data_IF_438388744758
#
_entry.id   IF_438388744758
#
_cell.length_a   1.000
_cell.length_b   1.000
_cell.length_c   1.000
_cell.angle_alpha   90.00
_cell.angle_beta   90.00
_cell.angle_gamma   90.00
#
_symmetry.space_group_name_H-M   'P 1'
#
loop_
_entity.id
_entity.type
_entity.pdbx_description
1 polymer ?
#
# COMPACT_ATOMS: atom_id res chain seq x y z
N UNK A 1 15.02 24.72 7.61
CA UNK A 1 15.30 23.79 5.77
C UNK A 1 13.65 23.85 5.72
N UNK A 2 13.68 23.72 4.13
CA UNK A 2 12.17 24.24 3.66
C UNK A 2 11.38 22.54 3.42
N UNK A 3 9.85 22.46 3.04
CA UNK A 3 9.12 22.23 2.80
C UNK A 3 9.62 20.78 2.11
N UNK A 4 8.97 19.66 2.41
CA UNK A 4 9.18 18.38 1.49
C UNK A 4 7.69 17.70 0.48
N UNK A 5 7.73 18.18 -0.61
CA UNK A 5 6.68 17.26 -1.08
C UNK A 5 6.84 15.61 -0.77
N UNK A 6 5.84 15.15 -1.32
CA UNK A 6 5.14 14.20 -1.21
C UNK A 6 5.78 13.09 -2.17
N UNK A 7 6.97 12.00 -2.25
CA UNK A 7 7.69 12.03 -3.13
C UNK A 7 6.57 10.59 -3.28
N UNK A 8 5.51 9.83 -3.56
CA UNK A 8 4.25 9.45 -4.54
C UNK A 8 3.51 10.68 -5.37
N UNK A 9 3.19 11.86 -4.74
CA UNK A 9 2.62 12.85 -5.13
C UNK A 9 3.45 13.02 -6.55
N UNK A 10 4.67 13.63 -6.11
CA UNK A 10 5.92 14.04 -6.98
C UNK A 10 5.94 12.72 -8.72
N UNK A 11 5.85 11.73 -8.66
CA UNK A 11 5.98 10.71 -9.28
C UNK A 11 4.56 10.46 -9.99
N UNK A 12 3.26 10.56 -9.43
CA UNK A 12 2.29 10.77 -10.41
C UNK A 12 2.47 10.99 -11.87
N UNK A 13 1.97 10.09 -12.82
CA UNK A 13 2.17 10.26 -13.97
C UNK A 13 3.27 10.26 -14.66
N UNK A 14 4.42 9.53 -13.69
CA UNK A 14 5.70 9.21 -14.21
C UNK A 14 6.21 8.16 -14.52
N UNK A 15 5.85 7.38 -12.85
CA UNK A 15 6.37 6.40 -12.52
C UNK A 15 5.24 5.60 -11.46
N UNK A 16 4.49 6.26 -10.89
CA UNK A 16 3.32 6.18 -10.14
C UNK A 16 1.95 6.60 -10.61
N UNK A 17 1.39 5.59 -9.84
CA UNK A 17 -0.35 5.67 -10.79
C UNK A 17 -1.31 6.22 -9.93
N UNK A 18 -2.47 6.54 -9.79
CA UNK A 18 -3.35 6.79 -9.00
C UNK A 18 -4.00 6.06 -8.00
N UNK A 19 -4.06 5.98 -6.76
CA UNK A 19 -5.01 5.02 -6.13
C UNK A 19 -6.59 4.82 -6.52
N UNK A 20 -7.02 5.96 -6.95
CA UNK A 20 -8.36 6.60 -7.46
C UNK A 20 -8.44 6.17 -8.78
N UNK A 21 -8.94 5.55 -9.43
CA UNK A 21 -9.07 5.15 -10.86
C UNK A 21 -10.38 5.54 -11.73
N UNK A 22 -11.07 6.59 -11.06
CA UNK A 22 -12.36 6.89 -11.94
C UNK A 22 -12.28 8.61 -12.39
N UNK A 23 -13.31 8.70 -13.27
CA UNK A 23 -13.40 10.08 -13.54
C UNK A 23 -14.95 10.48 -12.97
N UNK A 24 -15.25 11.58 -12.80
CA UNK A 24 -16.78 12.42 -12.73
C UNK A 24 -16.41 14.35 -12.66
N UNK A 25 -17.53 14.89 -13.55
CA UNK A 25 -17.81 16.28 -13.42
C UNK A 25 -17.34 16.67 -12.32
N UNK A 26 -17.24 17.97 -12.41
CA UNK A 26 -17.50 18.82 -11.34
C UNK A 26 -18.59 19.23 -10.31
N UNK A 27 -20.01 18.41 -10.23
CA UNK A 27 -21.03 18.30 -9.65
C UNK A 27 -20.77 17.33 -8.48
N UNK A 28 -20.70 16.11 -9.14
CA UNK A 28 -20.87 14.74 -8.13
C UNK A 28 -19.04 14.46 -8.03
N UNK A 29 -18.17 15.43 -8.32
CA UNK A 29 -16.49 14.53 -7.77
C UNK A 29 -16.79 14.75 -6.11
N UNK A 30 -17.04 15.99 -5.42
CA UNK A 30 -16.87 15.63 -4.06
C UNK A 30 -17.70 14.68 -3.42
N UNK A 31 -18.76 13.87 -3.72
CA UNK A 31 -19.50 13.19 -3.39
C UNK A 31 -18.99 11.58 -3.62
N UNK A 32 -18.28 11.71 -4.58
CA UNK A 32 -17.56 10.04 -5.10
C UNK A 32 -16.35 9.78 -4.13
N UNK A 33 -15.41 11.47 -4.17
CA UNK A 33 -14.51 11.50 -3.50
C UNK A 33 -14.32 11.43 -1.45
N UNK A 34 -15.50 11.48 -1.50
CA UNK A 34 -16.00 11.42 0.27
C UNK A 34 -16.31 9.73 0.62
N UNK A 35 -17.01 9.28 -0.48
CA UNK A 35 -17.05 7.90 -0.11
C UNK A 35 -16.00 7.29 0.08
N UNK A 36 -14.53 7.61 -1.82
CA UNK A 36 -14.02 6.55 -1.46
C UNK A 36 -12.56 6.95 -0.33
N UNK A 37 -13.27 7.95 0.30
CA UNK A 37 -12.36 8.25 1.94
C UNK A 37 -12.84 7.04 2.81
N UNK A 38 -14.26 6.90 3.18
CA UNK A 38 -14.75 6.45 4.00
C UNK A 38 -14.53 5.00 3.80
N UNK A 39 -14.71 4.28 2.34
CA UNK A 39 -14.17 3.00 1.52
C UNK A 39 -12.33 2.51 2.25
N UNK A 40 -11.68 3.12 2.08
CA UNK A 40 -10.06 3.42 2.50
C UNK A 40 -10.02 3.83 4.13
N UNK A 41 -10.78 4.07 4.71
CA UNK A 41 -10.67 4.17 6.67
C UNK A 41 -11.88 3.32 7.20
N UNK A 42 -12.91 2.55 6.65
CA UNK A 42 -13.64 0.87 6.92
C UNK A 42 -12.42 -0.32 6.59
N UNK A 43 -12.16 -0.05 5.48
CA UNK A 43 -11.21 -1.14 4.92
C UNK A 43 -9.76 -1.48 5.86
N UNK A 44 -9.11 -0.27 6.14
CA UNK A 44 -8.08 0.08 6.82
C UNK A 44 -8.80 -0.36 8.27
N UNK A 45 -9.71 0.03 8.91
CA UNK A 45 -10.30 -0.47 10.45
C UNK A 45 -10.67 -2.10 10.74
N UNK A 46 -10.98 -2.60 9.36
CA UNK A 46 -11.43 -4.08 9.99
C UNK A 46 -10.11 -4.69 9.22
N UNK A 47 -9.60 -4.36 8.10
CA UNK A 47 -8.24 -5.29 8.42
C UNK A 47 -6.77 -4.71 8.77
N UNK A 48 -6.80 -4.24 9.95
CA UNK A 48 -6.00 -3.77 10.64
C UNK A 48 -4.86 -4.62 10.34
N UNK A 49 -5.41 -6.40 11.36
CA UNK A 49 -4.41 -7.28 11.40
C UNK A 49 -3.57 -7.77 10.30
N UNK A 50 -4.26 -7.44 9.04
CA UNK A 50 -4.04 -7.83 8.08
C UNK A 50 -2.61 -7.54 7.19
N UNK A 51 -2.27 -6.58 7.49
CA UNK A 51 -1.13 -6.24 7.06
C UNK A 51 -1.02 -5.36 5.58
N UNK A 52 -2.32 -4.41 5.58
CA UNK A 52 -3.01 -3.58 4.29
C UNK A 52 -1.60 -2.58 3.63
N UNK A 53 -1.22 -3.08 2.43
CA UNK A 53 -0.36 -1.84 1.90
C UNK A 53 -1.28 -0.61 1.03
N UNK A 54 -1.49 -1.22 0.29
CA UNK A 54 -2.30 0.37 -0.53
C UNK A 54 -4.01 -0.59 -1.20
N UNK A 55 -4.61 0.56 -0.84
CA UNK A 55 -6.09 -0.06 -1.25
C UNK A 55 -5.97 0.87 -2.66
N UNK A 56 -6.97 0.22 -3.82
CA UNK A 56 -6.93 0.82 -5.06
C UNK A 56 -8.45 0.90 -5.48
N UNK A 57 -8.71 2.06 -5.98
CA UNK A 57 -10.39 1.79 -6.19
C UNK A 57 -10.29 2.11 -6.93
N UNK A 58 -11.62 1.47 -8.49
CA UNK A 58 -11.53 1.65 -9.67
C UNK A 58 -13.08 1.65 -9.55
N UNK A 59 -13.72 2.50 -10.41
CA UNK A 59 -15.06 2.71 -10.43
C UNK A 59 -16.16 3.13 -11.48
N UNK A 60 -16.68 2.26 -12.03
CA UNK A 60 -17.41 2.01 -13.40
C UNK A 60 -19.05 2.21 -13.18
N UNK A 61 -19.94 2.78 -13.77
CA UNK A 61 -20.78 3.35 -13.67
C UNK A 61 -21.80 2.52 -12.62
N UNK A 62 -22.00 1.34 -12.87
CA UNK A 62 -23.00 0.10 -11.59
C UNK A 62 -22.27 -0.67 -10.69
N UNK A 63 -20.70 -0.61 -10.66
CA UNK A 63 -19.73 -1.04 -9.92
C UNK A 63 -18.82 -0.45 -9.33
N UNK A 64 -18.17 -0.90 -8.11
CA UNK A 64 -16.92 -0.31 -7.47
C UNK A 64 -16.34 -1.64 -6.91
N UNK A 65 -15.03 -1.40 -7.80
CA UNK A 65 -13.98 -3.02 -7.49
C UNK A 65 -13.12 -1.83 -6.00
N UNK A 66 -12.88 -2.51 -5.69
CA UNK A 66 -11.72 -2.08 -4.00
C UNK A 66 -10.76 -3.31 -4.45
N UNK A 67 -9.53 -3.14 -4.95
CA UNK A 67 -8.00 -3.72 -4.50
C UNK A 67 -7.55 -3.38 -3.37
N UNK A 68 -6.97 -4.99 -2.59
CA UNK A 68 -6.72 -4.44 -1.37
C UNK A 68 -5.45 -5.51 -1.50
N UNK A 69 -4.21 -4.65 -1.32
CA UNK A 69 -2.79 -5.14 -1.15
C UNK A 69 -2.41 -5.37 0.19
N UNK A 70 -1.92 -6.75 0.52
CA UNK A 70 -1.95 -7.22 1.48
C UNK A 70 -0.51 -7.98 1.59
N UNK A 71 0.15 -8.01 2.89
CA UNK A 71 1.12 -9.06 3.00
C UNK A 71 0.62 -10.40 3.66
N UNK A 72 -0.82 -10.55 4.32
CA UNK A 72 -1.55 -11.58 4.88
C UNK A 72 -3.04 -11.42 4.04
N UNK A 73 -2.80 -12.19 2.99
CA UNK A 73 -3.88 -12.39 2.48
C UNK A 73 -5.11 -13.53 3.08
N UNK A 74 -4.69 -14.38 3.86
CA UNK A 74 -5.40 -15.09 4.53
C UNK A 74 -6.29 -14.52 5.37
N UNK A 75 -5.48 -13.79 6.22
CA UNK A 75 -6.32 -13.11 7.20
C UNK A 75 -7.73 -12.13 6.71
N UNK A 76 -7.14 -11.84 5.19
CA UNK A 76 -8.56 -10.75 4.64
C UNK A 76 -9.37 -12.02 4.42
N UNK A 77 -9.31 -13.23 4.03
CA UNK A 77 -9.89 -13.99 3.58
C UNK A 77 -11.16 -14.53 4.43
N UNK A 78 -9.91 -15.07 5.87
CA UNK A 78 -11.04 -15.57 7.09
C UNK A 78 -11.30 -16.79 6.82
N UNK A 79 -12.22 -17.43 7.65
CA UNK A 79 -12.88 -19.01 7.46
C UNK A 79 -13.78 -18.52 6.48
N UNK A 80 -13.64 -19.65 5.39
CA UNK A 80 -14.00 -20.03 4.12
C UNK A 80 -14.97 -18.42 3.47
N UNK A 81 -14.12 -17.42 3.75
CA UNK A 81 -14.44 -16.34 2.95
C UNK A 81 -15.39 -15.72 4.11
N UNK A 82 -15.11 -15.76 4.94
CA UNK A 82 -16.56 -15.02 6.09
C UNK A 82 -16.29 -13.80 6.25
N UNK A 83 -14.93 -13.38 6.69
CA UNK A 83 -14.49 -12.17 7.02
C UNK A 83 -14.45 -10.85 5.59
N UNK A 84 -13.85 -11.60 4.19
CA UNK A 84 -14.16 -10.87 2.90
C UNK A 84 -15.91 -10.53 2.85
N UNK A 85 -17.19 -11.56 2.41
CA UNK A 85 -18.20 -11.08 2.44
C UNK A 85 -18.64 -10.62 3.83
N UNK A 86 -18.03 -10.67 4.92
CA UNK A 86 -18.80 -9.67 5.55
C UNK A 86 -18.16 -7.59 5.47
N UNK A 87 -17.53 -7.83 5.18
CA UNK A 87 -16.57 -6.77 4.53
C UNK A 87 -17.53 -5.57 3.75
N UNK A 88 -17.21 -6.65 2.49
CA UNK A 88 -18.27 -6.51 0.91
C UNK A 88 -19.62 -5.73 1.61
N UNK A 89 -20.37 -6.64 2.77
CA UNK A 89 -21.79 -6.48 3.15
C UNK A 89 -21.98 -4.81 3.90
N UNK A 90 -20.64 -4.47 4.66
CA UNK A 90 -20.54 -3.69 5.02
C UNK A 90 -20.56 -2.23 4.00
N UNK A 91 -19.70 -2.54 2.86
CA UNK A 91 -19.41 -1.87 1.74
C UNK A 91 -20.49 -1.61 0.91
N UNK A 92 -21.18 -2.79 1.14
CA UNK A 92 -22.63 -2.20 -0.41
C UNK A 92 -23.34 -1.68 0.85
N UNK A 93 -23.54 -1.15 1.84
CA UNK A 93 -24.38 -0.70 2.80
C UNK A 93 -24.20 1.05 2.74
N UNK A 94 -23.01 1.63 2.03
CA UNK A 94 -22.19 2.61 2.39
C UNK A 94 -22.89 3.56 0.46
N UNK A 95 -22.77 2.37 -0.31
CA UNK A 95 -22.73 2.60 -1.88
C UNK A 95 -23.46 2.41 -2.70
N UNK A 96 -24.41 3.03 -3.60
CA UNK A 96 -25.61 2.38 -4.14
C UNK A 96 -25.25 1.45 -5.17
N UNK A 97 -24.06 0.91 -5.22
CA UNK A 97 -23.39 0.28 -5.98
C UNK A 97 -23.14 -1.29 -6.05
N UNK A 98 -22.69 -1.83 -6.80
CA UNK A 98 -22.22 -3.46 -6.59
C UNK A 98 -20.58 -3.44 -6.19
N UNK A 99 -20.23 -3.52 -5.38
CA UNK A 99 -18.54 -3.62 -4.33
C UNK A 99 -18.19 -5.46 -4.72
N UNK A 100 -16.74 -5.23 -5.20
CA UNK A 100 -15.87 -6.49 -5.47
C UNK A 100 -14.84 -5.87 -5.14
N UNK A 101 -14.37 -6.97 -4.25
CA UNK A 101 -13.08 -6.87 -3.36
C UNK A 101 -12.05 -7.67 -4.27
N UNK A 102 -10.97 -7.06 -4.09
CA UNK A 102 -9.95 -8.23 -5.03
C UNK A 102 -8.81 -8.03 -4.23
N UNK A 103 -8.41 -9.29 -3.54
CA UNK A 103 -7.03 -9.50 -3.03
C UNK A 103 -5.70 -9.63 -4.10
N UNK A 104 -4.25 -8.89 -3.59
CA UNK A 104 -3.71 -8.82 -4.22
C UNK A 104 -2.46 -9.12 -3.19
N UNK A 105 -1.65 -10.17 -2.80
CA UNK A 105 -0.74 -10.39 -2.76
C UNK A 105 0.89 -9.55 -2.79
N UNK A 106 1.01 -9.05 -1.70
CA UNK A 106 2.51 -8.32 -1.35
C UNK A 106 3.70 -9.38 -0.70
N UNK A 107 4.61 -9.71 -1.87
CA UNK A 107 5.20 -11.03 -1.96
C UNK A 107 6.22 -10.19 -0.79
N UNK A 108 7.19 -9.26 -0.77
CA UNK A 108 7.95 -8.71 -0.21
C UNK A 108 7.93 -7.53 0.74
N UNK A 109 6.88 -7.63 1.84
CA UNK A 109 6.18 -7.08 2.75
C UNK A 109 7.52 -5.49 3.58
N UNK A 110 8.82 -6.53 4.08
CA UNK A 110 9.80 -5.39 4.21
C UNK A 110 10.59 -4.46 3.62
N UNK A 111 9.95 -4.57 1.82
CA UNK A 111 10.89 -4.13 0.93
C UNK A 111 9.25 -2.30 0.50
N UNK A 112 8.07 -3.06 1.39
CA UNK A 112 6.65 -2.06 1.49
C UNK A 112 7.17 -1.01 2.08
N UNK A 113 6.76 0.32 1.95
CA UNK A 113 7.44 1.41 2.78
C UNK A 113 6.50 1.79 4.01
N UNK A 114 4.71 1.34 3.92
CA UNK A 114 3.82 1.47 4.56
C UNK A 114 4.02 0.31 5.35
N UNK A 115 4.14 -0.76 5.01
CA UNK A 115 4.48 -1.66 5.83
C UNK A 115 5.15 -2.23 6.74
N UNK A 116 6.63 -1.29 6.82
CA UNK A 116 7.77 -0.79 7.49
C UNK A 116 7.28 0.37 8.50
N UNK A 117 6.46 1.29 8.00
CA UNK A 117 6.35 2.12 9.13
C UNK A 117 5.57 1.52 9.98
N UNK A 118 4.13 0.73 9.27
CA UNK A 118 3.40 -0.04 10.78
C UNK A 118 4.14 -0.58 11.78
N UNK A 119 4.94 -1.80 11.29
CA UNK A 119 5.70 -2.33 11.61
C UNK A 119 6.31 -1.62 13.30
N UNK A 120 7.40 -0.76 12.55
CA UNK A 120 8.45 0.27 14.05
C UNK A 120 6.80 0.73 14.17
N UNK A 121 5.69 1.57 14.15
CA UNK A 121 4.64 1.90 14.33
C UNK A 121 4.11 0.89 16.10
N UNK A 122 3.92 0.16 15.27
CA UNK A 122 3.94 -0.93 16.32
C UNK A 122 4.90 -1.42 17.21
N UNK A 123 5.91 -1.40 16.80
CA UNK A 123 7.05 -1.93 18.04
C UNK A 123 7.55 -0.41 18.99
N UNK A 124 6.93 0.45 18.28
CA UNK A 124 7.55 1.87 19.65
C UNK A 124 6.25 1.82 20.60
N UNK A 125 5.29 1.41 19.66
CA UNK A 125 4.04 1.42 21.26
C UNK A 125 3.88 0.09 21.90
N UNK A 126 4.61 -0.74 21.55
CA UNK A 126 4.87 -1.97 22.51
C UNK A 126 6.09 -1.63 23.74
N UNK A 127 6.55 -0.05 23.21
CA UNK A 127 7.13 0.00 24.20
C UNK A 127 8.97 -0.62 23.84
N UNK A 128 9.03 -0.44 22.80
CA UNK A 128 10.59 -1.24 22.12
C UNK A 128 11.15 -0.18 21.96
N UNK A 129 12.76 -0.11 22.09
CA UNK A 129 13.47 1.08 21.93
C UNK A 129 13.46 2.20 20.08
N UNK A 130 12.70 2.98 20.07
CA UNK A 130 12.96 3.62 18.54
C UNK A 130 14.14 3.65 17.96
N UNK A 131 15.11 3.52 18.43
CA UNK A 131 16.54 3.23 17.74
C UNK A 131 17.01 1.94 17.69
N UNK A 132 16.48 0.92 17.84
CA UNK A 132 15.95 -0.75 18.07
C UNK A 132 15.56 -0.85 16.68
N UNK A 133 14.07 -0.50 16.60
CA UNK A 133 13.14 -0.64 16.04
C UNK A 133 13.81 0.03 14.67
N UNK A 134 13.68 0.78 14.33
CA UNK A 134 14.43 1.46 13.20
C UNK A 134 15.61 0.77 12.55
N UNK A 135 16.52 0.77 13.36
CA UNK A 135 17.52 -0.10 12.78
C UNK A 135 17.85 -1.60 12.24
N UNK A 136 16.95 -2.44 13.41
CA UNK A 136 16.51 -3.50 12.87
C UNK A 136 15.66 -3.38 11.13
N UNK A 137 14.85 -2.51 11.20
CA UNK A 137 13.85 -2.29 9.98
C UNK A 137 14.74 -1.97 8.69
N UNK A 138 15.70 -1.49 9.14
CA UNK A 138 16.80 -0.75 8.12
C UNK A 138 17.95 -2.04 7.73
N UNK A 139 18.02 -2.91 8.54
CA UNK A 139 19.13 -3.89 8.32
C UNK A 139 17.84 -4.44 7.42
N UNK A 140 16.58 -4.71 7.83
CA UNK A 140 16.11 -6.35 7.49
C UNK A 140 15.82 -5.94 5.76
N UNK A 141 15.42 -4.64 5.30
CA UNK A 141 14.88 -4.15 4.30
C UNK A 141 16.33 -4.13 3.19
N UNK A 142 17.89 -3.89 3.81
CA UNK A 142 19.23 -3.84 3.38
C UNK A 142 19.27 -5.12 2.69
N UNK A 143 18.86 -6.24 3.64
CA UNK A 143 19.02 -7.77 3.18
C UNK A 143 18.44 -8.11 2.24
N UNK A 144 16.93 -7.70 1.90
CA UNK A 144 16.32 -8.11 0.97
C UNK A 144 16.94 -7.05 -0.33
N UNK A 145 17.80 -6.34 -0.23
CA UNK A 145 18.59 -6.12 -1.52
C UNK A 145 18.02 -4.41 -2.04
N UNK A 146 17.37 -3.89 -1.40
CA UNK A 146 16.82 -2.36 -1.85
C UNK A 146 18.35 -1.59 -2.10
N UNK A 147 17.72 -0.24 -2.76
CA UNK A 147 19.13 0.30 -3.06
C UNK A 147 19.34 1.23 -1.90
N UNK A 148 18.55 1.56 -1.12
CA UNK A 148 19.01 2.55 0.05
C UNK A 148 17.56 2.34 0.86
N UNK A 149 17.37 3.06 2.25
CA UNK A 149 16.24 3.37 3.04
C UNK A 149 16.39 4.50 3.71
N UNK A 150 14.93 5.09 4.38
CA UNK A 150 15.80 6.15 4.84
C UNK A 150 14.28 6.43 6.18
N UNK A 151 15.06 5.93 7.48
CA UNK A 151 13.34 6.39 8.18
C UNK A 151 13.77 7.29 8.88
N UNK A 152 12.39 8.03 9.35
CA UNK A 152 12.50 9.19 10.51
C UNK A 152 11.23 8.95 11.21
N UNK A 153 11.45 9.26 12.67
CA UNK A 153 10.81 9.35 13.90
C UNK A 153 11.21 10.72 14.28
N UNK A 154 9.29 11.11 14.81
CA UNK A 154 8.95 12.49 15.37
C UNK A 154 8.34 12.78 15.93
N UNK A 155 8.20 13.07 17.65
CA UNK A 155 7.46 13.29 18.56
C UNK A 155 8.37 13.06 19.75
N UNK A 156 7.63 13.18 20.49
CA UNK A 156 8.21 12.37 22.50
C UNK A 156 8.77 11.34 21.80
N UNK A 157 10.07 11.07 21.72
CA UNK A 157 10.69 9.99 21.13
C UNK A 157 11.33 9.84 22.97
N UNK A 158 10.98 7.91 23.51
CA UNK A 158 11.39 7.31 24.40
C UNK A 158 10.63 8.28 25.81
N UNK A 159 9.84 8.69 25.14
CA UNK A 159 8.47 9.43 26.73
C UNK A 159 9.52 10.86 27.09
N UNK A 160 10.37 11.56 26.04
CA UNK A 160 10.75 12.97 26.70
C UNK A 160 9.91 14.38 26.46
N UNK A 161 9.89 14.92 27.67
CA UNK A 161 8.98 16.08 27.42
C UNK A 161 9.18 17.31 26.20
N UNK A 162 10.46 17.39 25.56
CA UNK A 162 10.69 17.94 24.47
C UNK A 162 10.06 17.19 23.25
N UNK A 163 9.55 17.17 22.14
CA UNK A 163 9.72 17.03 20.58
C UNK A 163 10.94 17.05 19.96
N UNK A 164 11.39 15.89 19.51
CA UNK A 164 12.38 15.55 18.66
C UNK A 164 12.60 14.64 17.42
N UNK A 165 13.06 15.08 16.39
CA UNK A 165 13.12 14.42 15.16
C UNK A 165 14.75 13.28 15.27
N UNK A 166 14.41 12.25 15.07
CA UNK A 166 15.63 11.71 15.05
C UNK A 166 15.20 10.97 13.37
N UNK A 167 16.28 10.42 12.78
CA UNK A 167 16.12 10.02 11.28
C UNK A 167 17.52 8.96 11.17
N UNK A 168 17.52 8.24 10.37
CA UNK A 168 18.95 7.33 9.90
C UNK A 168 18.20 7.15 8.77
N UNK A 169 19.98 6.81 7.58
CA UNK A 169 19.55 6.60 6.16
C UNK A 169 20.53 5.76 5.77
N UNK A 170 20.14 4.63 4.65
CA UNK A 170 21.76 3.99 4.62
C UNK A 170 20.89 3.82 3.03
N UNK A 171 21.84 3.25 2.46
CA UNK A 171 22.35 2.95 0.65
C UNK A 171 21.98 4.72 -0.09
N UNK A 172 21.07 4.63 -1.20
CA UNK A 172 20.77 5.73 -2.06
C UNK A 172 19.48 6.09 -2.11
N UNK A 173 19.04 7.28 -1.70
CA UNK A 173 17.75 8.28 -2.43
C UNK A 173 17.77 9.02 -2.74
N UNK A 174 17.48 8.76 -4.02
CA UNK A 174 17.98 9.62 -5.03
C UNK A 174 16.34 10.67 -5.31
N UNK A 175 15.65 11.63 -4.45
CA UNK A 175 14.47 11.83 -4.11
C UNK A 175 13.96 12.96 -5.17
N UNK A 176 15.04 13.46 -5.81
CA UNK A 176 14.79 14.22 -7.14
C UNK A 176 14.98 13.99 -8.45
N UNK A 177 15.53 12.57 -8.02
CA UNK A 177 15.37 12.04 -9.07
C UNK A 177 13.72 11.32 -9.74
N UNK A 178 13.08 12.06 -10.25
CA UNK A 178 11.67 11.09 -11.03
C UNK A 178 11.57 10.06 -11.41
N UNK A 179 12.76 9.68 -12.09
CA UNK A 179 12.09 7.95 -12.47
C UNK A 179 12.95 6.96 -11.34
N UNK A 180 13.44 7.46 -10.39
CA UNK A 180 13.74 6.65 -9.01
C UNK A 180 12.55 5.91 -8.56
N UNK A 181 12.03 4.88 -8.57
CA UNK A 181 11.17 3.48 -8.02
C UNK A 181 11.21 4.23 -6.24
N UNK A 182 10.69 5.01 -5.41
CA UNK A 182 10.80 5.50 -4.20
C UNK A 182 9.66 5.07 -3.67
N UNK A 183 9.48 4.11 -2.77
CA UNK A 183 8.20 4.24 -2.20
C UNK A 183 8.22 4.88 -1.05
N UNK A 184 7.37 4.88 -0.06
CA UNK A 184 6.44 6.21 0.74
C UNK A 184 5.66 5.39 1.70
N UNK A 185 5.90 5.40 2.93
CA UNK A 185 5.40 5.43 4.22
C UNK A 185 5.18 6.22 5.14
N UNK A 186 4.01 6.52 5.90
CA UNK A 186 3.72 7.09 6.81
C UNK A 186 2.44 6.63 7.96
N UNK A 187 3.06 6.29 8.90
CA UNK A 187 2.30 5.84 10.29
C UNK A 187 2.63 6.54 11.79
N UNK A 188 1.68 6.21 12.23
CA UNK A 188 1.67 6.87 14.00
C UNK A 188 1.57 6.03 14.63
N UNK A 189 2.26 5.93 15.91
CA UNK A 189 2.74 5.36 16.92
C UNK A 189 1.70 5.81 17.97
N UNK A 190 1.16 5.57 19.02
CA UNK A 190 0.38 5.88 20.02
C UNK A 190 0.89 5.46 20.89
N UNK A 191 1.24 6.13 21.86
CA UNK A 191 2.19 6.20 23.20
C UNK A 191 1.51 6.74 24.02
N UNK A 192 1.35 6.61 25.75
CA UNK A 192 1.55 7.04 26.62
C UNK A 192 1.86 8.48 26.55
N UNK A 193 2.92 9.11 26.28
CA UNK A 193 3.27 10.13 25.64
C UNK A 193 2.94 11.04 24.85
N UNK A 194 1.93 10.35 24.40
CA UNK A 194 1.27 10.95 22.76
C UNK A 194 1.56 10.43 21.34
N UNK A 195 1.44 11.12 20.38
CA UNK A 195 1.75 10.24 19.01
C UNK A 195 3.15 10.49 18.44
N UNK A 196 3.86 9.65 18.16
CA UNK A 196 4.91 10.11 17.48
C UNK A 196 4.86 9.14 15.96
N UNK A 197 5.08 10.60 14.77
CA UNK A 197 4.91 10.10 13.59
C UNK A 197 5.98 9.69 12.73
N UNK A 198 6.24 8.59 12.42
CA UNK A 198 7.27 7.76 11.21
C UNK A 198 6.62 7.87 9.97
N UNK A 199 8.07 8.22 9.18
CA UNK A 199 8.30 8.01 7.92
C UNK A 199 9.07 7.61 7.39
N UNK A 200 8.87 6.65 6.36
CA UNK A 200 9.73 5.51 5.34
C UNK A 200 9.74 6.02 3.71
N UNK A 201 11.03 6.38 3.88
CA UNK A 201 11.15 6.13 2.37
C UNK A 201 12.13 4.96 1.67
N UNK A 202 11.78 4.27 0.83
CA UNK A 202 12.92 2.99 0.47
C UNK A 202 13.01 2.93 -0.78
N UNK A 203 14.14 3.20 -1.34
CA UNK A 203 14.44 2.99 -2.52
C UNK A 203 14.57 1.79 -3.03
N UNK A 204 14.08 0.72 -3.95
CA UNK A 204 14.25 -0.34 -4.76
C UNK A 204 14.49 -0.33 -6.00
N UNK A 205 15.17 -1.23 -6.27
CA UNK A 205 16.01 -1.51 -7.60
C UNK A 205 14.77 -1.50 -8.60
N UNK A 206 14.84 -0.40 -10.07
CA UNK A 206 14.31 -0.95 -11.12
C UNK A 206 14.45 -2.92 -11.06
N UNK A 207 13.41 -3.41 -11.26
CA UNK A 207 12.76 -4.28 -11.90
C UNK A 207 13.10 -4.09 -13.65
N UNK A 208 14.18 -4.58 -14.16
CA UNK A 208 14.17 -3.91 -15.49
C UNK A 208 12.95 -4.57 -15.73
N UNK A 209 11.96 -3.91 -16.19
CA UNK A 209 11.01 -4.38 -17.42
C UNK A 209 11.24 -6.03 -18.52
N UNK A 210 12.27 -5.93 -18.51
CA UNK A 210 12.34 -6.85 -19.63
C UNK A 210 12.06 -8.56 -18.90
N UNK A 211 11.70 -8.64 -18.18
CA UNK A 211 11.16 -10.21 -17.74
C UNK A 211 9.54 -9.85 -16.96
N UNK A 212 9.35 -9.11 -17.47
CA UNK A 212 7.34 -8.86 -17.66
C UNK A 212 7.38 -9.50 -18.95
N UNK A 213 7.04 -11.32 -19.22
CA UNK A 213 6.49 -11.34 -20.29
C UNK A 213 4.98 -10.43 -20.19
N UNK A 214 4.33 -10.88 -21.60
CA UNK A 214 3.01 -10.62 -21.40
C UNK A 214 2.05 -11.29 -21.17
N UNK A 215 1.67 -11.26 -20.05
CA UNK A 215 0.37 -12.03 -19.23
C UNK A 215 -0.45 -12.43 -20.43
N UNK A 216 -0.55 -14.36 -20.45
CA UNK A 216 -0.61 -14.65 -21.56
C UNK A 216 -2.29 -14.47 -21.97
N UNK A 217 -2.43 -14.25 -23.41
CA UNK A 217 -3.91 -13.77 -23.83
C UNK A 217 -4.43 -15.43 -23.85
N UNK A 218 -5.78 -15.59 -23.04
CA UNK A 218 -6.13 -16.49 -23.49
C UNK A 218 -6.04 -17.38 -24.79
N UNK A 219 -5.29 -18.71 -25.11
CA UNK A 219 -5.15 -19.40 -25.96
C UNK A 219 -7.16 -19.82 -26.47
N UNK A 220 -7.61 -18.72 -27.56
CA UNK A 220 -8.99 -19.07 -27.87
C UNK A 220 -8.23 -20.32 -28.79
N UNK A 221 -9.48 -21.53 -28.16
CA UNK A 221 -9.37 -22.44 -28.58
C UNK A 221 -10.39 -22.48 -30.18
N UNK A 222 -9.74 -22.67 -31.07
CA UNK A 222 -10.43 -23.00 -32.36
C UNK A 222 -11.44 -24.18 -32.11
N UNK A 223 -12.54 -24.28 -33.11
CA UNK A 223 -13.75 -25.40 -32.69
C UNK A 223 -12.98 -26.42 -33.88
N UNK A 224 -12.56 -27.33 -33.56
CA UNK A 224 -11.78 -28.59 -34.53
C UNK A 224 -12.77 -28.31 -35.89
N UNK A 225 -12.43 -28.56 -37.07
CA UNK A 225 -12.63 -28.65 -38.53
C UNK A 225 -12.91 -30.60 -38.18
N UNK A 226 -14.24 -30.57 -38.45
CA UNK A 226 -14.35 -32.19 -38.58
C UNK A 226 -14.24 -32.50 -40.19
N UNK A 227 -13.26 -33.54 -40.11
CA UNK A 227 -12.57 -34.07 -41.37
C UNK A 227 -13.91 -34.55 -41.85
N UNK A 228 -14.03 -34.65 -43.72
CA UNK A 228 -14.95 -35.37 -44.53
C UNK A 228 -14.06 -36.50 -44.37
N UNK A 229 -14.30 -37.88 -44.20
CA UNK A 229 -13.77 -38.40 -44.57
C UNK A 229 -14.52 -39.07 -46.29
N UNK A 230 -13.70 -39.52 -47.42
CA UNK A 230 -13.96 -39.75 -48.90
C UNK A 230 -13.35 -41.32 -48.60
N UNK A 231 -14.95 -42.19 -48.83
CA UNK A 231 -14.95 -43.17 -49.52
C UNK A 231 -15.09 -43.01 -51.36
#
# INVERSE_FOLDING_TARGET
MGQKVNPIGLRVAVDKNWRSRWFSGKKGFGEILSEDLAIRDLVRKRLENAAVSDIIIERYANRVRVGVHTARPGIVIGRKGADIERVRGELAKMTDKEVYIEIHEVRDPDVNAQLVAENIALQISRRVSFRRAMKRAMKIAMDMGVDGIKVRAGGRLGGAELSRVEWYKEGKIPLHTLRANISYGFAEAATTAGRIGIKVWICSKKQDAGNAGPAGRPRSTRPGQAGKGKS
#
